data_IF_047912699848
#
_entry.id   IF_047912699848
#
_cell.length_a   1.000
_cell.length_b   1.000
_cell.length_c   1.000
_cell.angle_alpha   90.00
_cell.angle_beta   90.00
_cell.angle_gamma   90.00
#
_symmetry.space_group_name_H-M   'P 1'
#
loop_
_entity.id
_entity.type
_entity.pdbx_description
1 polymer ?
#
# COMPACT_ATOMS: atom_id res chain seq x y z
N UNK A 1 43.83 30.60 37.04
CA UNK A 1 42.91 30.27 35.58
C UNK A 1 43.46 28.54 35.61
N UNK A 2 42.76 28.19 35.88
CA UNK A 2 42.37 26.38 35.59
C UNK A 2 41.89 26.83 33.62
N UNK A 3 41.76 26.06 32.84
CA UNK A 3 40.92 25.87 32.02
C UNK A 3 39.80 25.04 31.56
N UNK A 4 38.84 25.58 32.15
CA UNK A 4 37.48 24.22 31.67
C UNK A 4 37.16 24.78 30.10
N UNK A 5 37.52 23.39 29.57
CA UNK A 5 36.53 22.76 28.40
C UNK A 5 36.82 21.76 27.78
N UNK A 6 36.35 20.09 28.40
CA UNK A 6 36.04 19.54 27.18
C UNK A 6 35.16 19.09 26.93
N UNK A 7 33.32 19.89 27.26
CA UNK A 7 32.49 19.11 27.60
C UNK A 7 32.00 19.39 25.82
N UNK A 8 32.28 20.30 25.34
CA UNK A 8 32.30 20.57 23.62
C UNK A 8 32.10 19.01 22.89
N UNK A 9 33.23 18.89 22.92
CA UNK A 9 33.91 17.23 22.14
C UNK A 9 33.29 16.27 22.64
N UNK A 10 32.81 15.80 23.82
CA UNK A 10 32.16 15.14 23.92
C UNK A 10 30.63 14.92 23.56
N UNK A 11 30.02 16.11 23.59
CA UNK A 11 28.40 16.42 22.80
C UNK A 11 28.56 16.05 21.43
N UNK A 12 29.77 16.55 20.63
CA UNK A 12 29.84 16.24 18.89
C UNK A 12 29.97 14.52 18.83
N UNK A 13 30.67 14.45 19.78
CA UNK A 13 30.85 12.83 19.29
C UNK A 13 29.63 11.84 19.52
N UNK A 14 28.84 12.42 20.75
CA UNK A 14 27.77 11.31 20.81
C UNK A 14 25.82 11.70 19.31
N UNK A 15 26.91 13.08 19.05
CA UNK A 15 25.72 13.49 18.08
C UNK A 15 25.96 12.51 16.62
N UNK A 16 27.35 12.44 16.44
CA UNK A 16 28.22 11.64 15.58
C UNK A 16 27.81 9.76 15.80
N UNK A 17 27.07 9.76 17.05
CA UNK A 17 26.72 7.81 17.37
C UNK A 17 25.26 7.80 17.34
N UNK A 18 24.56 9.14 16.71
CA UNK A 18 23.01 8.56 16.54
C UNK A 18 22.50 8.67 15.01
N UNK A 19 23.08 7.22 14.68
CA UNK A 19 22.50 6.77 13.52
C UNK A 19 21.06 7.16 13.32
N UNK A 20 20.64 7.39 12.08
CA UNK A 20 18.99 8.21 11.80
C UNK A 20 18.64 6.66 11.85
N UNK A 21 17.50 6.88 12.50
CA UNK A 21 16.30 5.90 12.59
C UNK A 21 15.74 5.87 11.52
N UNK A 22 15.58 4.33 11.04
CA UNK A 22 15.30 4.49 9.74
C UNK A 22 13.94 4.17 10.04
N UNK A 23 12.78 4.95 9.75
CA UNK A 23 11.29 4.64 9.75
C UNK A 23 10.64 4.75 8.63
N UNK A 24 10.26 3.81 7.70
CA UNK A 24 9.28 3.74 6.68
C UNK A 24 7.89 3.19 7.01
N UNK A 25 7.18 4.46 6.72
CA UNK A 25 5.33 4.33 7.00
C UNK A 25 5.24 3.77 5.40
N UNK A 26 4.08 3.01 5.32
CA UNK A 26 3.82 1.99 3.81
C UNK A 26 2.21 2.63 4.25
N UNK A 27 1.35 2.31 3.05
CA UNK A 27 -0.24 2.55 2.74
C UNK A 27 -0.69 1.05 2.92
N UNK A 28 -1.72 0.42 3.34
CA UNK A 28 -1.41 -1.10 3.21
C UNK A 28 -2.62 -0.98 2.05
N UNK A 29 -2.10 -1.99 1.18
CA UNK A 29 -2.45 -2.49 -0.03
C UNK A 29 -4.70 -2.48 0.25
N UNK A 30 -5.06 -2.56 -1.11
CA UNK A 30 -6.29 -2.83 -1.55
C UNK A 30 -6.20 -4.27 -1.21
N UNK A 31 -7.31 -5.17 -1.22
CA UNK A 31 -6.71 -6.98 -1.10
C UNK A 31 -7.02 -7.08 -2.82
N UNK A 32 -7.32 -6.80 -3.45
CA UNK A 32 -7.59 -6.77 -5.15
C UNK A 32 -6.03 -6.79 -6.06
N UNK A 33 -5.50 -5.42 -5.22
CA UNK A 33 -4.13 -5.10 -5.45
C UNK A 33 -2.87 -5.98 -4.56
N UNK A 34 -3.22 -6.38 -3.44
CA UNK A 34 -2.29 -7.29 -2.92
C UNK A 34 -2.73 -8.78 -3.51
N UNK A 35 -3.69 -9.29 -4.14
CA UNK A 35 -3.90 -10.59 -4.97
C UNK A 35 -3.76 -9.79 -6.09
N UNK A 36 -3.05 -9.38 -7.06
CA UNK A 36 -2.83 -8.69 -8.38
C UNK A 36 -1.02 -9.02 -7.77
N UNK A 37 -0.70 -8.48 -6.87
CA UNK A 37 0.68 -8.07 -6.77
C UNK A 37 1.50 -9.56 -6.03
N UNK A 38 0.79 -10.79 -5.60
CA UNK A 38 1.54 -11.50 -5.14
C UNK A 38 2.27 -12.22 -5.93
N UNK A 39 2.13 -12.59 -7.17
CA UNK A 39 3.20 -13.45 -7.98
C UNK A 39 4.53 -12.37 -8.83
N UNK A 40 5.14 -12.52 -8.14
CA UNK A 40 6.87 -12.51 -8.52
C UNK A 40 6.77 -11.25 -9.75
N UNK A 41 8.04 -10.40 -8.76
CA UNK A 41 8.43 -8.85 -9.85
C UNK A 41 8.26 -7.97 -10.14
N UNK A 42 6.81 -7.33 -10.02
CA UNK A 42 6.76 -5.98 -10.01
C UNK A 42 6.63 -5.34 -8.49
N UNK A 43 7.26 -4.37 -8.23
CA UNK A 43 7.00 -3.52 -7.55
C UNK A 43 6.05 -2.50 -7.84
N UNK A 44 4.90 -2.49 -7.93
CA UNK A 44 3.79 -1.24 -8.46
C UNK A 44 4.41 0.18 -8.30
N UNK A 45 5.85 1.07 -8.85
CA UNK A 45 5.71 2.38 -9.06
C UNK A 45 4.82 3.24 -8.07
N UNK A 46 3.29 2.49 -8.05
CA UNK A 46 2.29 3.27 -7.54
C UNK A 46 1.85 3.34 -6.25
N UNK A 47 2.58 1.78 -5.89
CA UNK A 47 2.51 1.63 -4.21
C UNK A 47 4.08 3.15 -3.78
N UNK A 48 4.06 4.18 -4.21
CA UNK A 48 5.01 5.37 -3.90
C UNK A 48 4.84 5.88 -2.64
N UNK A 49 4.09 5.29 -1.91
CA UNK A 49 3.48 5.98 -0.47
C UNK A 49 4.91 5.38 0.75
N UNK A 50 5.65 4.79 0.72
CA UNK A 50 6.81 4.20 1.54
C UNK A 50 7.25 5.50 1.62
N UNK A 51 7.00 6.48 3.23
CA UNK A 51 7.19 7.30 3.58
C UNK A 51 8.64 7.21 4.05
N UNK A 52 9.81 6.75 3.83
CA UNK A 52 11.26 6.33 4.55
C UNK A 52 11.74 7.52 5.03
N UNK A 53 11.52 8.18 6.38
CA UNK A 53 12.35 8.93 6.61
C UNK A 53 13.93 8.55 7.26
N UNK A 54 14.50 9.74 6.32
CA UNK A 54 16.16 9.44 5.91
C UNK A 54 16.75 8.65 5.14
N UNK A 55 15.67 9.18 3.55
CA UNK A 55 16.81 8.49 2.43
C UNK A 55 16.68 9.83 2.35
N UNK A 56 17.83 10.06 1.32
CA UNK A 56 18.02 10.98 -0.46
C UNK A 56 16.76 9.88 -1.18
N UNK A 57 15.95 10.58 -1.83
CA UNK A 57 15.40 9.98 -2.84
C UNK A 57 16.06 9.30 -3.94
N UNK A 58 16.04 8.34 -3.88
CA UNK A 58 16.77 7.12 -4.37
C UNK A 58 15.68 6.47 -5.48
N UNK A 59 15.85 6.19 -6.82
CA UNK A 59 14.94 5.24 -7.60
C UNK A 59 14.70 3.90 -6.96
N UNK A 60 13.66 2.85 -7.45
CA UNK A 60 13.42 1.89 -7.51
C UNK A 60 14.06 0.59 -5.93
N UNK A 61 13.16 -0.27 -5.43
CA UNK A 61 13.78 -0.77 -4.85
C UNK A 61 13.67 -2.34 -4.95
N UNK A 62 14.72 -3.10 -5.22
CA UNK A 62 15.20 -4.86 -5.40
C UNK A 62 14.31 -5.76 -5.64
N UNK A 63 14.36 -5.98 -6.84
CA UNK A 63 14.13 -7.48 -6.99
C UNK A 63 14.39 -8.57 -6.12
N UNK A 64 14.22 -9.82 -5.91
CA UNK A 64 14.85 -10.94 -4.63
C UNK A 64 14.39 -12.39 -5.14
N UNK A 65 15.18 -12.71 -5.20
CA UNK A 65 15.04 -14.67 -5.66
C UNK A 65 14.40 -15.07 -5.04
N UNK A 66 13.08 -15.16 -5.73
CA UNK A 66 12.11 -16.57 -5.57
C UNK A 66 11.15 -16.94 -4.10
N UNK A 67 11.89 -15.95 -3.30
CA UNK A 67 11.38 -16.12 -1.80
C UNK A 67 10.53 -15.30 -1.27
N UNK A 68 8.96 -16.14 -0.68
CA UNK A 68 7.81 -15.85 -0.28
C UNK A 68 8.19 -14.48 1.24
N UNK A 69 8.23 -12.65 0.25
CA UNK A 69 8.80 -11.70 1.34
C UNK A 69 7.23 -11.10 1.94
N UNK A 70 7.00 -11.47 2.97
CA UNK A 70 6.12 -10.77 4.27
C UNK A 70 6.44 -10.06 4.55
N UNK A 71 5.90 -8.10 4.51
CA UNK A 71 6.38 -7.42 4.99
C UNK A 71 5.19 -6.36 6.52
N UNK A 72 5.49 -5.92 6.79
CA UNK A 72 4.52 -5.15 7.14
C UNK A 72 3.75 -4.36 6.54
N UNK A 73 3.40 -4.13 5.27
CA UNK A 73 2.80 -3.71 4.10
C UNK A 73 2.18 -4.23 3.35
N UNK A 74 2.20 -5.54 3.64
CA UNK A 74 1.52 -6.97 3.11
C UNK A 74 0.22 -6.89 3.60
N UNK A 75 -1.02 -7.43 2.73
CA UNK A 75 -2.30 -7.35 3.07
C UNK A 75 -2.32 -9.25 4.15
N UNK A 76 -2.47 -8.68 5.16
CA UNK A 76 -2.13 -10.49 6.11
C UNK A 76 -3.86 -10.03 6.68
N UNK A 77 -4.43 -10.85 6.85
CA UNK A 77 -5.12 -11.44 7.49
C UNK A 77 -6.21 -13.10 8.19
N UNK A 78 -6.56 -12.85 9.34
CA UNK A 78 -7.28 -14.10 8.91
C UNK A 78 -8.21 -13.98 8.20
N UNK A 79 -7.62 -15.66 7.29
CA UNK A 79 -9.74 -15.86 6.70
C UNK A 79 -10.72 -15.61 7.30
N UNK A 80 -11.17 -16.12 8.33
CA UNK A 80 -12.23 -15.96 9.47
C UNK A 80 -12.68 -14.56 9.50
N UNK A 81 -11.88 -13.68 9.51
CA UNK A 81 -12.20 -12.24 9.56
C UNK A 81 -12.57 -11.61 7.95
N UNK A 82 -12.49 -12.08 7.16
CA UNK A 82 -12.69 -11.89 5.97
C UNK A 82 -13.98 -11.43 5.51
N UNK A 83 -14.86 -10.23 4.76
CA UNK A 83 -16.20 -10.21 4.52
C UNK A 83 -16.19 -11.49 3.33
N UNK A 84 -17.88 -11.79 3.51
CA UNK A 84 -17.49 -12.82 2.48
C UNK A 84 -17.29 -12.26 0.61
N UNK A 85 -17.53 -11.13 0.55
CA UNK A 85 -17.47 -10.43 -0.72
C UNK A 85 -15.67 -11.13 -0.61
N UNK A 86 -14.88 -10.49 0.15
CA UNK A 86 -13.73 -10.22 0.16
C UNK A 86 -13.17 -11.81 -0.40
N UNK A 87 -13.59 -12.97 0.24
CA UNK A 87 -13.42 -14.20 0.26
C UNK A 87 -13.47 -14.47 -1.35
N UNK A 88 -14.92 -13.93 -1.65
CA UNK A 88 -15.19 -14.34 -3.01
C UNK A 88 -14.01 -13.87 -4.06
N UNK A 89 -13.73 -12.45 -3.45
CA UNK A 89 -12.58 -11.74 -4.62
C UNK A 89 -11.08 -12.45 -4.41
N UNK A 90 -10.81 -13.23 -3.26
CA UNK A 90 -9.63 -14.05 -3.44
C UNK A 90 -9.99 -15.37 -4.28
N UNK A 91 -11.13 -15.71 -4.22
CA UNK A 91 -11.43 -16.81 -4.92
C UNK A 91 -11.66 -17.13 -6.49
N UNK A 92 -11.42 -16.03 -6.66
CA UNK A 92 -12.38 -15.97 -8.49
C UNK A 92 -12.20 -14.27 -8.83
N UNK A 93 -12.99 -13.33 -8.49
CA UNK A 93 -12.91 -12.42 -8.58
C UNK A 93 -11.96 -11.11 -9.10
N UNK A 94 -11.12 -11.22 -8.13
CA UNK A 94 -9.67 -10.13 -8.23
C UNK A 94 -9.20 -10.61 -9.59
N UNK A 95 -9.10 -11.97 -9.96
CA UNK A 95 -8.31 -11.95 -11.33
C UNK A 95 -8.85 -11.35 -12.51
N UNK A 96 -9.85 -11.38 -12.23
CA UNK A 96 -10.74 -10.41 -13.55
C UNK A 96 -9.93 -8.85 -13.80
N UNK A 97 -9.76 -8.01 -12.72
CA UNK A 97 -9.23 -6.88 -12.60
C UNK A 97 -8.04 -6.93 -12.76
N UNK A 98 -7.06 -7.71 -12.88
CA UNK A 98 -5.91 -7.67 -12.05
C UNK A 98 -4.78 -7.00 -13.75
N UNK A 99 -5.72 -7.42 -15.25
CA UNK A 99 -4.42 -7.80 -16.37
C UNK A 99 -4.91 -5.78 -16.75
N UNK A 100 -6.40 -5.29 -16.47
CA UNK A 100 -6.64 -4.14 -17.17
C UNK A 100 -6.51 -3.02 -16.02
N UNK A 101 -7.01 -3.42 -14.56
CA UNK A 101 -7.05 -2.33 -13.66
C UNK A 101 -6.53 -1.98 -12.49
N UNK A 102 -6.66 -1.12 -12.39
CA UNK A 102 -5.71 -0.57 -10.88
C UNK A 102 -6.10 0.35 -10.13
N UNK A 103 -6.59 -0.20 -8.80
CA UNK A 103 -7.05 0.42 -7.74
C UNK A 103 -5.57 1.37 -7.36
N UNK A 104 -6.32 2.82 -6.89
CA UNK A 104 -5.46 4.18 -6.66
C UNK A 104 -6.02 4.57 -5.40
N UNK A 105 -4.82 4.39 -4.49
CA UNK A 105 -5.22 4.87 -3.20
C UNK A 105 -5.32 6.33 -2.82
N UNK A 106 -6.20 6.86 -2.35
CA UNK A 106 -6.48 8.13 -2.13
C UNK A 106 -6.23 8.69 -0.91
N UNK A 107 -5.11 9.54 -0.34
CA UNK A 107 -4.80 9.35 0.95
C UNK A 107 -4.79 11.00 1.52
N UNK A 108 -4.88 11.62 0.42
CA UNK A 108 -5.32 13.72 0.37
C UNK A 108 -5.59 14.31 -0.35
N UNK A 109 -6.22 15.44 -0.57
CA UNK A 109 -6.94 15.99 -1.37
C UNK A 109 -6.17 17.09 -1.66
N UNK A 110 -5.84 16.94 -3.36
CA UNK A 110 -7.35 16.53 -4.52
C UNK A 110 -6.96 15.37 -4.76
N UNK A 111 -7.51 13.97 -4.80
CA UNK A 111 -7.20 13.17 -5.44
C UNK A 111 -7.80 13.51 -7.48
N UNK A 112 -6.46 13.01 -8.10
CA UNK A 112 -6.35 12.69 -9.64
C UNK A 112 -6.46 11.54 -10.11
N UNK A 113 -7.60 11.33 -10.56
CA UNK A 113 -7.45 10.17 -11.59
C UNK A 113 -6.61 10.12 -13.26
N UNK A 114 -5.65 9.52 -13.21
CA UNK A 114 -5.33 9.57 -14.22
C UNK A 114 -5.93 9.06 -15.60
N UNK A 115 -6.28 8.33 -15.01
CA UNK A 115 -6.90 6.97 -16.67
C UNK A 115 -8.30 6.59 -15.98
N UNK A 116 -9.19 6.18 -16.90
CA UNK A 116 -10.85 5.58 -16.77
C UNK A 116 -10.56 4.09 -16.48
N UNK A 117 -9.38 3.38 -16.58
CA UNK A 117 -8.53 2.06 -15.82
C UNK A 117 -8.51 2.20 -14.33
N UNK A 118 -8.53 3.44 -13.59
CA UNK A 118 -7.92 3.61 -12.10
C UNK A 118 -9.30 3.83 -10.98
N UNK A 119 -9.57 2.87 -10.32
CA UNK A 119 -10.69 2.74 -9.67
C UNK A 119 -10.08 3.42 -8.38
N UNK A 120 -10.65 4.61 -7.90
CA UNK A 120 -10.09 5.71 -6.87
C UNK A 120 -10.80 4.86 -5.40
N UNK A 121 -9.82 4.75 -4.53
CA UNK A 121 -9.97 3.81 -3.14
C UNK A 121 -10.01 5.03 -2.02
N UNK A 122 -10.68 5.21 -1.51
CA UNK A 122 -11.08 6.32 -0.89
C UNK A 122 -11.53 5.77 1.07
N UNK A 123 -11.17 4.75 1.35
CA UNK A 123 -11.77 4.65 2.22
C UNK A 123 -10.62 5.06 3.54
N UNK A 124 -9.33 5.13 3.27
CA UNK A 124 -8.34 5.91 4.19
C UNK A 124 -8.82 6.96 4.32
N UNK A 125 -9.28 8.45 3.52
CA UNK A 125 -9.68 9.20 3.48
C UNK A 125 -10.86 9.46 4.30
N UNK A 126 -11.64 8.70 4.18
CA UNK A 126 -12.89 9.07 4.52
C UNK A 126 -13.59 8.57 5.81
N UNK A 127 -12.74 7.76 6.18
CA UNK A 127 -12.91 6.39 7.46
C UNK A 127 -11.94 6.75 8.63
N UNK A 128 -10.40 6.78 8.05
CA UNK A 128 -9.21 6.69 8.82
C UNK A 128 -8.71 5.52 8.99
N UNK A 129 -9.45 4.36 8.14
CA UNK A 129 -9.36 2.79 7.96
C UNK A 129 -9.34 2.80 6.38
N UNK A 130 -8.05 1.18 6.37
CA UNK A 130 -7.94 0.75 4.87
C UNK A 130 -9.55 -0.37 4.80
N UNK A 131 -9.83 -0.88 5.88
CA UNK A 131 -10.93 -1.81 6.75
C UNK A 131 -12.42 -1.66 6.22
N UNK A 132 -12.37 -0.32 5.01
CA UNK A 132 -13.69 0.14 4.97
C UNK A 132 -14.58 0.09 3.99
N UNK A 133 -15.53 0.18 3.73
CA UNK A 133 -16.44 -0.43 2.74
C UNK A 133 -16.01 -0.67 1.16
N UNK A 134 -15.10 0.10 0.50
CA UNK A 134 -14.68 -0.17 -0.75
C UNK A 134 -13.45 -1.58 -0.80
N UNK A 135 -12.93 -1.65 0.42
CA UNK A 135 -12.06 -2.73 0.56
C UNK A 135 -12.62 -4.02 1.14
N UNK A 136 -13.46 -3.86 1.54
CA UNK A 136 -14.63 -4.90 2.31
C UNK A 136 -15.51 -5.76 1.22
N UNK A 137 -16.13 -5.14 -0.01
CA UNK A 137 -17.05 -5.03 -0.63
C UNK A 137 -17.33 -4.73 -2.01
N UNK A 138 -15.98 -3.98 -2.59
CA UNK A 138 -15.76 -3.97 -4.04
C UNK A 138 -15.04 -4.14 -4.72
N UNK A 139 -14.94 -4.68 -5.75
CA UNK A 139 -13.52 -4.95 -6.45
C UNK A 139 -13.73 -3.94 -7.86
N UNK A 140 -12.66 -3.30 -8.45
CA UNK A 140 -12.26 -2.51 -9.48
C UNK A 140 -12.05 -3.37 -10.66
N UNK A 141 -13.46 -3.67 -11.17
CA UNK A 141 -13.75 -4.33 -12.42
C UNK A 141 -13.59 -3.58 -13.78
N UNK A 142 -13.56 -4.64 -15.32
CA UNK A 142 -13.22 -4.01 -16.28
C UNK A 142 -15.19 -3.58 -16.53
N UNK A 143 -15.57 -2.92 -16.76
CA UNK A 143 -16.61 -2.54 -17.14
C UNK A 143 -16.98 -2.45 -19.08
N UNK A 144 -16.11 -1.42 -19.32
CA UNK A 144 -15.65 -1.35 -20.93
C UNK A 144 -14.42 -1.59 -21.44
N UNK A 145 -13.61 -1.34 -22.72
CA UNK A 145 -12.48 -1.20 -23.18
C UNK A 145 -11.91 -0.33 -22.60
N UNK A 146 -11.04 0.08 -21.80
CA UNK A 146 -10.08 1.27 -20.93
C UNK A 146 -11.50 1.72 -20.26
N UNK A 147 -12.14 1.13 -19.17
CA UNK A 147 -12.71 1.89 -18.31
C UNK A 147 -13.26 0.54 -17.40
N UNK A 148 -12.91 1.13 -15.83
CA UNK A 148 -12.95 0.20 -14.71
C UNK A 148 -13.21 0.92 -13.80
N UNK A 149 -14.63 -0.12 -13.14
CA UNK A 149 -15.22 0.49 -12.09
C UNK A 149 -15.42 -0.22 -11.11
N UNK A 150 -15.82 0.65 -10.01
CA UNK A 150 -16.11 -0.49 -8.33
C UNK A 150 -17.87 -1.12 -8.95
N UNK A 151 -16.81 -2.48 -8.66
CA UNK A 151 -18.71 -3.19 -8.52
C UNK A 151 -18.57 -4.09 -7.41
N UNK A 152 -19.89 -4.38 -6.81
CA UNK A 152 -20.10 -4.99 -5.66
C UNK A 152 -20.06 -6.29 -5.39
N UNK A 153 -19.03 -7.07 -5.11
CA UNK A 153 -19.17 -8.53 -4.80
C UNK A 153 -19.78 -9.25 -3.54
N UNK A 154 -20.82 -8.56 -3.31
CA UNK A 154 -21.58 -9.18 -2.14
C UNK A 154 -22.84 -9.88 -3.42
N UNK A 155 -23.32 -11.07 -2.79
CA UNK A 155 -24.39 -11.53 -3.54
C UNK A 155 -25.68 -10.98 -3.46
N UNK A 156 -26.67 -10.32 -4.44
CA UNK A 156 -27.97 -10.42 -4.61
C UNK A 156 -28.14 -11.50 -4.40
N UNK A 157 -28.90 -11.71 -3.33
CA UNK A 157 -29.99 -12.79 -2.43
C UNK A 157 -31.23 -12.40 -3.60
N UNK A 158 -31.40 -13.17 -4.49
CA UNK A 158 -32.69 -13.33 -5.11
C UNK A 158 -33.90 -13.83 -4.70
#
# INVERSE_FOLDING_TARGET
MAPFEPLASGILLLLWLIAPSRACTCVPPHPQTAFCNSDLGESSPHSAHTLCLGFPLSPVGLTMDGLLHITTCSFVAPWNSLSLAQRRGFTKTYTVGCEECTVFPCLSIPCKLQSGTHCLWTDQLLQGSEKGFQSRHLACLPREPGLCTWQSLRTRIA
#
